data_IF_605590234379
#
_entry.id   IF_605590234379
#
_cell.length_a   1.000
_cell.length_b   1.000
_cell.length_c   1.000
_cell.angle_alpha   90.00
_cell.angle_beta   90.00
_cell.angle_gamma   90.00
#
_symmetry.space_group_name_H-M   'P 1'
#
loop_
_entity.id
_entity.type
_entity.pdbx_description
1 polymer ?
#
# COMPACT_ATOMS: atom_id res chain seq x y z
N UNK A 1 -16.70 -9.20 -15.32
CA UNK A 1 -15.71 -9.57 -16.44
C UNK A 1 -14.54 -9.47 -16.25
N UNK A 2 -13.23 -8.40 -15.40
CA UNK A 2 -12.51 -8.75 -14.80
C UNK A 2 -12.01 -9.85 -14.19
N UNK A 3 -12.89 -10.36 -13.31
CA UNK A 3 -12.82 -12.23 -13.12
C UNK A 3 -12.50 -13.08 -14.00
N UNK A 4 -13.32 -13.07 -15.13
CA UNK A 4 -12.81 -13.56 -16.14
C UNK A 4 -11.48 -13.69 -16.71
N UNK A 5 -10.79 -12.76 -16.97
CA UNK A 5 -9.56 -12.42 -17.60
C UNK A 5 -8.58 -12.77 -16.64
N UNK A 6 -9.12 -12.53 -15.12
CA UNK A 6 -8.02 -12.94 -13.79
C UNK A 6 -7.44 -14.15 -13.33
N UNK A 7 -9.03 -15.34 -14.02
CA UNK A 7 -9.21 -16.53 -13.82
C UNK A 7 -8.04 -17.52 -13.74
N UNK A 8 -7.49 -17.57 -14.66
CA UNK A 8 -6.12 -18.47 -14.51
C UNK A 8 -5.06 -17.92 -14.21
N UNK A 9 -5.25 -16.53 -13.96
CA UNK A 9 -4.20 -16.01 -13.31
C UNK A 9 -4.00 -15.97 -11.70
N UNK A 10 -4.94 -16.30 -11.07
CA UNK A 10 -6.39 -16.97 -9.88
C UNK A 10 -5.65 -17.72 -9.44
N UNK A 11 -6.18 -18.89 -10.53
CA UNK A 11 -6.11 -20.27 -9.99
C UNK A 11 -4.41 -20.68 -10.22
N UNK A 12 -3.38 -20.19 -11.06
CA UNK A 12 -2.16 -20.61 -10.67
C UNK A 12 -1.80 -19.96 -9.50
N UNK A 13 -1.36 -18.76 -9.11
CA UNK A 13 -1.21 -18.16 -7.86
C UNK A 13 -1.69 -18.54 -6.57
N UNK A 14 -2.90 -19.33 -6.71
CA UNK A 14 -3.36 -19.90 -5.79
C UNK A 14 -2.70 -21.28 -5.14
N UNK A 15 -1.96 -21.39 -5.98
CA UNK A 15 -1.00 -23.25 -6.13
C UNK A 15 0.26 -23.15 -5.97
N UNK A 16 0.56 -21.58 -5.70
CA UNK A 16 2.18 -21.02 -5.58
C UNK A 16 2.26 -21.16 -4.44
N UNK A 17 3.81 -21.31 -3.74
CA UNK A 17 4.11 -21.41 -2.42
C UNK A 17 4.99 -20.11 -2.37
N UNK A 18 4.81 -19.20 -3.63
CA UNK A 18 5.68 -18.01 -3.41
C UNK A 18 4.71 -16.46 -3.74
N UNK A 19 3.90 -16.96 -4.11
CA UNK A 19 2.32 -15.96 -4.30
C UNK A 19 1.44 -16.12 -3.91
N UNK A 20 0.71 -14.83 -3.76
CA UNK A 20 -0.76 -15.10 -3.41
C UNK A 20 -1.49 -14.65 -4.62
N UNK A 21 -2.91 -15.03 -4.89
CA UNK A 21 -4.01 -14.42 -5.60
C UNK A 21 -4.24 -13.11 -5.32
N UNK A 22 -4.45 -12.24 -6.12
CA UNK A 22 -4.88 -11.00 -6.23
C UNK A 22 -6.61 -10.82 -5.36
N UNK A 23 -6.97 -10.52 -4.63
CA UNK A 23 -8.14 -10.23 -3.88
C UNK A 23 -9.59 -9.84 -5.39
N UNK A 24 -10.30 -10.27 -4.69
CA UNK A 24 -11.61 -9.65 -5.85
C UNK A 24 -11.67 -7.99 -5.38
N UNK A 25 -12.48 -7.15 -6.72
CA UNK A 25 -12.24 -5.84 -6.55
C UNK A 25 -13.35 -5.14 -5.85
N UNK A 26 -14.45 -6.30 -5.11
CA UNK A 26 -15.45 -5.91 -4.33
C UNK A 26 -15.02 -5.96 -2.57
N UNK A 27 -13.62 -6.91 -2.29
CA UNK A 27 -13.09 -7.49 -1.14
C UNK A 27 -12.27 -5.69 -1.26
N UNK A 28 -11.43 -5.27 -1.83
CA UNK A 28 -10.62 -3.95 -2.20
C UNK A 28 -11.92 -2.82 -1.87
N UNK A 29 -12.76 -3.15 -2.45
CA UNK A 29 -13.88 -2.01 -2.61
C UNK A 29 -14.70 -1.62 -0.64
N UNK A 30 -14.67 -2.80 -0.23
CA UNK A 30 -15.10 -3.03 1.02
C UNK A 30 -14.07 -2.86 2.44
N UNK A 31 -13.03 -2.87 1.91
CA UNK A 31 -11.74 -2.43 2.81
C UNK A 31 -11.78 -0.98 2.63
N UNK A 32 -12.07 -0.41 1.58
CA UNK A 32 -11.65 1.27 1.42
C UNK A 32 -12.91 1.60 1.81
N UNK A 33 -13.95 1.17 1.32
CA UNK A 33 -15.61 2.06 2.16
C UNK A 33 -15.34 1.83 3.52
N UNK A 34 -14.57 1.84 4.30
CA UNK A 34 -14.23 1.67 5.84
C UNK A 34 -13.67 2.89 6.17
N UNK A 35 -12.66 3.67 5.74
CA UNK A 35 -12.06 4.78 5.78
C UNK A 35 -12.22 6.02 4.58
N UNK A 36 -12.63 5.50 3.43
CA UNK A 36 -12.90 6.59 2.37
C UNK A 36 -14.29 6.11 1.56
N UNK A 37 -14.82 7.22 1.28
CA UNK A 37 -16.38 6.81 -0.06
C UNK A 37 -15.69 6.31 -1.63
N UNK A 38 -16.10 5.07 -1.98
CA UNK A 38 -15.90 4.59 -3.21
C UNK A 38 -16.34 6.02 -4.63
N UNK A 39 -16.97 6.62 -3.93
CA UNK A 39 -16.94 8.12 -4.96
C UNK A 39 -15.48 8.93 -5.06
N UNK A 40 -14.42 8.55 -4.38
CA UNK A 40 -13.43 8.78 -4.07
C UNK A 40 -12.13 8.43 -5.76
N UNK A 41 -12.58 9.01 -6.57
CA UNK A 41 -11.86 8.25 -7.66
C UNK A 41 -10.46 8.85 -9.06
N UNK A 42 -10.58 9.97 -8.19
CA UNK A 42 -9.02 10.61 -8.69
C UNK A 42 -7.66 9.70 -8.90
N UNK A 43 -7.20 9.48 -9.79
CA UNK A 43 -5.69 8.95 -9.89
C UNK A 43 -6.54 7.61 -9.26
N UNK A 44 -5.67 6.71 -8.68
CA UNK A 44 -5.84 5.08 -8.21
C UNK A 44 -7.58 5.22 -7.25
N UNK A 45 -7.22 6.34 -6.97
CA UNK A 45 -8.48 6.51 -5.82
C UNK A 45 -8.81 6.01 -4.82
N UNK A 46 -10.22 5.48 -4.34
CA UNK A 46 -10.63 4.08 -3.71
C UNK A 46 -9.66 3.02 -3.30
N UNK A 47 -9.33 3.00 -5.06
CA UNK A 47 -8.66 1.54 -5.24
C UNK A 47 -7.34 1.22 -4.08
N UNK A 48 -6.17 2.29 -4.20
CA UNK A 48 -5.06 2.63 -3.38
C UNK A 48 -5.36 2.32 -2.08
N UNK A 49 -6.20 3.13 -1.44
CA UNK A 49 -6.87 2.52 -0.14
C UNK A 49 -7.30 1.58 -0.07
N UNK A 50 -8.01 0.83 -0.25
CA UNK A 50 -8.15 -0.75 -0.34
C UNK A 50 -7.04 -1.73 -0.38
N UNK A 51 -6.34 -1.31 -1.34
CA UNK A 51 -5.19 -2.09 -1.29
C UNK A 51 -3.89 -2.20 0.27
N UNK A 52 -3.98 -0.79 0.33
CA UNK A 52 -2.90 -0.64 1.39
C UNK A 52 -3.70 -1.43 2.92
N UNK A 53 -5.08 -1.21 2.72
CA UNK A 53 -6.07 -1.77 4.14
C UNK A 53 -5.60 -3.54 4.09
N UNK A 54 -5.85 -3.87 2.43
CA UNK A 54 -5.81 -5.43 2.69
C UNK A 54 -4.56 -5.62 2.82
N UNK A 55 -3.14 -4.95 2.87
CA UNK A 55 -1.69 -5.18 3.21
C UNK A 55 -1.56 -5.28 4.75
N UNK A 56 -2.17 -4.48 5.20
CA UNK A 56 -2.31 -4.57 6.75
C UNK A 56 -2.67 -5.36 7.54
N UNK A 57 -4.53 -5.68 6.70
CA UNK A 57 -4.99 -7.00 7.20
C UNK A 57 -4.12 -8.21 6.98
N UNK A 58 -3.18 -8.16 5.84
CA UNK A 58 -2.09 -9.88 6.28
C UNK A 58 -0.85 -8.93 6.46
N UNK A 59 -1.19 -8.82 7.52
CA UNK A 59 0.49 -8.40 8.60
C UNK A 59 1.73 -7.49 8.24
N UNK A 60 1.18 -7.18 7.03
CA UNK A 60 2.32 -6.07 6.48
C UNK A 60 2.12 -5.02 7.09
N UNK A 61 2.94 -4.16 8.02
CA UNK A 61 3.39 -3.10 9.09
C UNK A 61 3.83 -2.01 8.12
N UNK A 62 4.28 -2.12 7.26
CA UNK A 62 5.69 -0.93 6.53
C UNK A 62 5.49 -1.26 4.80
N UNK A 63 4.69 -0.07 4.68
CA UNK A 63 4.21 0.35 3.04
C UNK A 63 5.18 1.18 2.92
N UNK A 64 5.80 1.17 1.69
CA UNK A 64 6.43 2.00 0.92
C UNK A 64 5.35 2.83 -0.19
N UNK A 65 5.06 3.64 -0.61
CA UNK A 65 4.39 4.32 -1.69
C UNK A 65 5.32 4.89 -2.51
N UNK A 66 6.20 4.47 -3.45
CA UNK A 66 7.02 4.97 -4.36
C UNK A 66 6.26 5.60 -5.47
N UNK A 67 6.75 6.87 -5.89
CA UNK A 67 5.43 7.78 -6.74
C UNK A 67 6.11 8.67 -7.91
N UNK A 68 5.87 8.49 -8.89
CA UNK A 68 6.43 9.82 -9.56
C UNK A 68 6.45 10.86 -8.95
N UNK A 69 7.66 11.68 -9.18
CA UNK A 69 6.95 13.23 -8.52
C UNK A 69 6.18 13.77 -9.53
N UNK A 70 4.95 14.98 -9.02
CA UNK A 70 4.14 15.56 -9.40
C UNK A 70 2.83 15.34 -9.70
N UNK A 71 3.32 13.33 -8.75
CA UNK A 71 1.89 12.87 -9.35
C UNK A 71 0.60 12.82 -8.06
N UNK A 72 0.05 14.74 -8.57
CA UNK A 72 -0.90 15.22 -7.88
C UNK A 72 -1.55 14.36 -7.07
N UNK A 73 -2.42 12.87 -8.06
CA UNK A 73 -3.18 12.36 -7.15
C UNK A 73 -2.60 11.80 -5.97
N UNK A 74 -1.93 10.76 -6.15
CA UNK A 74 -0.34 10.53 -4.94
C UNK A 74 -0.46 11.07 -3.60
N UNK A 75 0.09 12.59 -4.51
CA UNK A 75 0.74 13.66 -3.34
C UNK A 75 -0.49 14.33 -2.29
N UNK A 76 -1.68 14.29 -3.17
CA UNK A 76 -2.67 14.92 -2.63
C UNK A 76 -3.90 13.71 -1.71
N UNK A 77 -4.47 12.92 -3.13
CA UNK A 77 -5.12 11.93 -2.23
C UNK A 77 -4.75 10.97 -1.97
N UNK A 78 -3.38 10.22 -2.54
CA UNK A 78 -2.95 9.05 -1.81
C UNK A 78 -2.12 9.17 -0.36
N UNK A 79 -1.40 10.43 0.25
CA UNK A 79 -1.15 10.83 0.80
C UNK A 79 -2.25 11.32 2.27
N UNK A 80 -3.17 12.14 1.64
CA UNK A 80 -4.52 12.04 2.42
C UNK A 80 -4.83 11.35 3.00
N UNK A 81 -4.78 9.83 2.70
CA UNK A 81 -5.74 8.82 3.79
C UNK A 81 -4.80 8.03 4.56
N UNK A 82 -3.31 8.72 4.91
CA UNK A 82 -2.58 7.69 5.74
C UNK A 82 -2.79 8.53 6.77
N UNK A 83 -3.19 9.34 7.49
CA UNK A 83 -3.47 10.06 8.76
C UNK A 83 -4.95 8.92 9.50
N UNK A 84 -5.77 8.30 8.30
CA UNK A 84 -6.98 7.81 8.34
C UNK A 84 -6.35 6.23 8.71
N UNK A 85 -5.29 6.23 8.08
CA UNK A 85 -4.79 4.01 8.11
C UNK A 85 -4.25 4.49 9.06
N UNK A 86 -3.37 5.33 9.76
CA UNK A 86 -2.38 5.37 10.96
C UNK A 86 -3.65 5.11 12.36
N UNK A 87 -4.86 6.10 12.21
CA UNK A 87 -5.41 6.06 13.40
C UNK A 87 -6.27 4.41 13.62
N UNK A 88 -6.63 4.21 12.56
CA UNK A 88 -7.28 2.47 12.05
C UNK A 88 -6.37 1.36 12.38
N UNK A 89 -5.03 1.69 11.92
CA UNK A 89 -4.00 0.78 12.28
C UNK A 89 -2.67 1.23 13.01
N UNK A 90 -2.51 1.30 13.97
CA UNK A 90 -1.46 2.09 14.92
C UNK A 90 -0.51 1.88 14.69
N UNK A 91 -0.36 0.29 14.50
CA UNK A 91 0.78 -0.36 14.04
C UNK A 91 2.01 0.07 12.61
N UNK A 92 0.87 0.67 11.64
CA UNK A 92 1.37 1.19 10.46
C UNK A 92 2.48 1.86 10.42
N UNK A 93 3.27 2.32 9.45
CA UNK A 93 4.66 2.79 8.97
C UNK A 93 4.56 2.75 7.58
N UNK A 94 3.80 4.08 7.25
CA UNK A 94 3.38 4.44 5.76
C UNK A 94 4.11 5.40 5.28
N UNK A 95 5.46 5.37 4.57
CA UNK A 95 6.28 6.11 3.82
C UNK A 95 6.15 6.96 2.34
N UNK A 96 5.98 7.92 1.67
CA UNK A 96 6.30 8.29 0.49
C UNK A 96 7.40 8.26 0.01
N UNK A 97 7.73 7.86 -0.73
CA UNK A 97 8.93 8.11 -1.22
C UNK A 97 8.81 8.54 -3.40
N UNK A 98 9.53 10.01 -3.45
CA UNK A 98 9.05 11.07 -4.67
C UNK A 98 10.25 10.43 -5.31
N UNK A 99 9.88 9.37 -6.54
CA UNK A 99 11.07 9.02 -7.59
C UNK A 99 11.00 10.42 -8.33
N UNK A 100 12.10 11.16 -8.79
CA UNK A 100 12.40 12.23 -9.41
C UNK A 100 13.96 12.64 -9.87
N UNK A 101 13.88 12.01 -11.18
CA UNK A 101 15.34 12.43 -11.80
C UNK A 101 16.27 14.01 -11.46
N UNK A 102 15.46 15.35 -10.85
CA UNK A 102 16.03 16.35 -10.14
C UNK A 102 16.60 15.85 -8.99
N UNK A 103 15.86 14.92 -8.35
CA UNK A 103 16.32 14.74 -6.89
C UNK A 103 17.49 13.57 -6.34
N UNK A 104 18.06 14.18 -5.75
CA UNK A 104 19.67 13.05 -5.37
C UNK A 104 18.75 11.82 -5.20
N UNK A 105 19.10 10.68 -5.80
CA UNK A 105 19.03 9.49 -5.02
C UNK A 105 19.14 8.67 -3.81
N UNK A 106 20.27 10.09 -3.00
CA UNK A 106 20.37 9.86 -1.79
C UNK A 106 19.00 10.29 -0.60
N UNK A 107 18.39 11.26 -1.26
CA UNK A 107 17.03 11.59 -0.83
C UNK A 107 16.02 10.59 -0.57
N UNK A 108 15.87 9.61 -1.78
CA UNK A 108 15.07 8.41 -1.60
C UNK A 108 15.98 6.92 -0.70
N UNK A 109 16.83 6.79 -0.85
CA UNK A 109 17.55 6.00 0.03
C UNK A 109 17.32 6.32 1.66
N UNK A 110 17.91 7.46 1.61
CA UNK A 110 18.02 7.69 3.19
C UNK A 110 16.26 7.29 3.76
N UNK A 111 15.41 7.83 2.98
CA UNK A 111 13.79 7.53 3.60
C UNK A 111 13.19 6.64 3.66
N UNK A 112 13.95 5.56 2.81
CA UNK A 112 13.88 4.06 3.01
C UNK A 112 14.63 3.79 4.17
N UNK A 113 16.32 3.93 3.67
CA UNK A 113 16.51 3.53 5.52
C UNK A 113 16.23 3.63 6.68
N UNK A 114 15.16 5.03 6.91
CA UNK A 114 15.30 5.35 8.06
C UNK A 114 13.81 4.56 8.55
N UNK A 115 12.58 4.02 7.53
CA UNK A 115 11.65 3.20 7.49
C UNK A 115 12.15 1.85 8.05
N UNK A 116 13.24 1.23 7.09
CA UNK A 116 13.89 0.43 7.71
C UNK A 116 14.49 0.14 9.10
N UNK A 117 14.80 1.20 9.85
CA UNK A 117 15.37 1.77 10.58
C UNK A 117 14.39 1.49 12.49
N UNK A 118 12.94 1.94 11.77
CA UNK A 118 11.96 1.93 12.58
C UNK A 118 11.25 0.85 12.49
N UNK A 119 11.15 -0.25 11.44
CA UNK A 119 11.03 -1.32 11.25
C UNK A 119 12.24 -2.86 12.10
N UNK A 120 13.06 -2.69 12.29
CA UNK A 120 14.05 -3.54 13.10
C UNK A 120 13.76 -3.92 14.35
N UNK A 121 13.60 -2.60 15.22
CA UNK A 121 13.03 -3.15 16.13
C UNK A 121 11.84 -3.84 16.41
N UNK A 122 10.82 -3.66 16.04
CA UNK A 122 9.54 -4.38 15.60
C UNK A 122 9.87 -5.57 15.64
N UNK A 123 10.94 -6.19 14.45
CA UNK A 123 11.20 -7.11 14.11
C UNK A 123 11.62 -8.03 15.03
N UNK A 124 12.08 -7.36 16.08
CA UNK A 124 13.52 -8.33 16.96
C UNK A 124 12.34 -8.70 18.47
N UNK A 125 11.05 -7.76 18.27
CA UNK A 125 9.80 -8.14 19.61
C UNK A 125 9.12 -9.06 19.11
N UNK A 126 8.89 -9.49 17.39
CA UNK A 126 7.42 -10.18 16.75
C UNK A 126 8.74 -11.66 17.06
N UNK A 127 10.06 -11.78 16.82
CA UNK A 127 10.61 -13.17 16.71
C UNK A 127 11.67 -13.38 17.92
N UNK A 128 11.09 -12.47 19.64
CA UNK A 128 11.57 -12.78 20.48
C UNK A 128 10.29 -13.53 21.25
#
# INVERSE_FOLDING_TARGET
>A
IIELYRRTAKEVLARSKRFSPPKLIQDLARAASKLISLGHQTGEGWFLTGEMVVLLESGVRNIVCMQPFACLPNHVTGKGVFRGLKNAYPNSNIIAVDYDPGASEVNQLNRIKLMLSSATPERKEMLA
#
